data_IF_710692208241
#
_entry.id   IF_710692208241
#
_cell.length_a   1.000
_cell.length_b   1.000
_cell.length_c   1.000
_cell.angle_alpha   90.00
_cell.angle_beta   90.00
_cell.angle_gamma   90.00
#
_symmetry.space_group_name_H-M   'P 1'
#
loop_
_entity.id
_entity.type
_entity.pdbx_description
1 polymer ?
#
# COMPACT_ATOMS: atom_id res chain seq x y z
N UNK A 1 30.83 36.23 -4.70
CA UNK A 1 30.31 36.07 -3.54
C UNK A 1 28.44 35.49 -4.37
N UNK A 2 27.76 36.31 -5.15
CA UNK A 2 27.04 36.62 -5.76
C UNK A 2 26.16 34.90 -6.30
N UNK A 3 27.21 34.51 -7.32
CA UNK A 3 26.93 33.52 -7.86
C UNK A 3 26.95 32.62 -7.23
N UNK A 4 27.33 31.76 -5.62
CA UNK A 4 27.36 30.55 -5.07
C UNK A 4 26.14 31.06 -4.20
N UNK A 5 25.66 32.09 -3.93
CA UNK A 5 24.12 32.05 -3.09
C UNK A 5 22.92 32.20 -3.92
N UNK A 6 23.04 32.64 -5.69
CA UNK A 6 21.75 31.75 -6.58
C UNK A 6 22.07 30.41 -6.87
N UNK A 7 23.32 29.61 -6.84
CA UNK A 7 23.30 28.32 -6.97
C UNK A 7 22.31 27.75 -5.72
N UNK A 8 22.82 27.94 -4.75
CA UNK A 8 21.77 27.34 -3.40
C UNK A 8 20.86 27.60 -3.60
N UNK A 9 20.38 28.83 -3.69
CA UNK A 9 18.77 29.13 -3.97
C UNK A 9 17.64 28.53 -4.33
N UNK A 10 18.87 28.22 -5.82
CA UNK A 10 18.22 27.56 -7.24
C UNK A 10 18.04 25.73 -6.52
N UNK A 11 18.83 25.83 -6.01
CA UNK A 11 18.73 23.67 -5.82
C UNK A 11 17.85 24.14 -4.48
N UNK A 12 17.69 24.89 -3.57
CA UNK A 12 16.51 24.89 -2.29
C UNK A 12 15.32 25.04 -2.95
N UNK A 13 14.99 25.73 -4.27
CA UNK A 13 13.81 25.39 -5.61
C UNK A 13 13.45 24.45 -5.54
N UNK A 14 14.36 23.42 -5.94
CA UNK A 14 14.19 21.89 -6.83
C UNK A 14 13.75 21.45 -5.37
N UNK A 15 14.35 21.29 -4.08
CA UNK A 15 14.43 20.84 -3.17
C UNK A 15 12.44 20.99 -2.69
N UNK A 16 12.19 21.96 -2.90
CA UNK A 16 10.69 22.63 -2.40
C UNK A 16 9.53 22.25 -3.34
N UNK A 17 9.88 22.07 -4.55
CA UNK A 17 9.17 21.49 -5.84
C UNK A 17 8.79 19.78 -5.23
N UNK A 18 7.32 20.29 -4.67
CA UNK A 18 6.71 18.94 -4.04
C UNK A 18 6.67 17.86 -5.44
N UNK A 19 7.30 16.77 -5.23
CA UNK A 19 6.78 15.61 -6.70
C UNK A 19 5.40 15.82 -6.71
N UNK A 20 4.45 15.94 -7.33
CA UNK A 20 3.22 15.66 -7.78
C UNK A 20 3.47 14.56 -8.28
N UNK A 21 3.66 13.49 -7.41
CA UNK A 21 3.09 12.13 -8.23
C UNK A 21 1.65 12.41 -8.33
N UNK A 22 1.12 11.76 -9.25
CA UNK A 22 -0.36 11.29 -9.60
C UNK A 22 -1.11 10.14 -8.65
N UNK A 23 -1.76 10.77 -7.72
CA UNK A 23 -2.12 9.99 -7.05
C UNK A 23 -2.54 8.76 -7.99
N UNK A 24 -2.10 6.99 -7.39
CA UNK A 24 -2.47 6.14 -8.20
C UNK A 24 -4.44 6.22 -7.47
N UNK A 25 -5.23 6.16 -8.19
CA UNK A 25 -6.55 6.04 -7.93
C UNK A 25 -6.66 4.61 -7.33
N UNK A 26 -6.57 4.54 -6.42
CA UNK A 26 -7.05 2.99 -5.65
C UNK A 26 -8.59 3.10 -5.62
N UNK A 27 -9.27 2.11 -6.07
CA UNK A 27 -10.79 2.55 -5.71
C UNK A 27 -11.33 0.94 -5.23
N UNK A 28 -11.79 1.60 -3.76
CA UNK A 28 -12.56 0.48 -2.98
C UNK A 28 -13.43 -0.21 -3.34
N UNK A 29 -13.43 -1.06 -3.08
CA UNK A 29 -14.17 -2.39 -3.77
C UNK A 29 -15.46 -2.67 -4.06
N UNK A 30 -16.20 -1.82 -2.78
CA UNK A 30 -17.15 -1.46 -3.38
C UNK A 30 -18.17 0.28 -4.15
N UNK A 31 -16.86 0.12 -4.75
CA UNK A 31 -17.30 0.90 -6.08
C UNK A 31 -16.16 0.91 -7.35
N UNK A 32 -16.69 -0.79 -7.13
CA UNK A 32 -15.84 -1.64 -8.44
C UNK A 32 -16.91 -1.30 -9.75
N UNK A 33 -18.54 -1.61 -9.09
CA UNK A 33 -19.29 -0.99 -9.90
C UNK A 33 -19.88 -0.12 -10.48
N UNK A 34 -18.72 1.21 -10.25
CA UNK A 34 -19.22 2.78 -10.45
C UNK A 34 -18.29 2.85 -11.82
N UNK A 35 -17.50 1.75 -12.02
CA UNK A 35 -15.81 2.41 -13.45
C UNK A 35 -17.27 1.81 -14.30
N UNK A 36 -16.56 2.88 -15.35
CA UNK A 36 -17.73 2.69 -16.48
C UNK A 36 -16.41 3.68 -17.61
N UNK A 37 -14.93 2.70 -17.11
CA UNK A 37 -14.28 3.79 -18.39
C UNK A 37 -13.32 2.11 -18.55
N UNK A 38 -13.11 2.03 -19.79
CA UNK A 38 -12.09 1.01 -19.45
C UNK A 38 -10.36 1.14 -19.28
N UNK A 39 -10.01 0.61 -18.55
CA UNK A 39 -8.56 0.85 -17.83
C UNK A 39 -8.21 -0.23 -17.41
N UNK A 40 -6.46 0.26 -16.45
CA UNK A 40 -6.41 -0.46 -15.66
C UNK A 40 -6.62 -0.19 -14.19
N UNK A 41 -6.63 -0.76 -13.34
CA UNK A 41 -7.65 -0.14 -11.99
C UNK A 41 -6.48 -1.07 -10.91
N UNK A 42 -6.48 -0.17 -9.71
CA UNK A 42 -6.04 -1.05 -8.96
C UNK A 42 -6.92 -0.92 -7.37
N UNK A 43 -7.54 -2.43 -7.24
CA UNK A 43 -8.90 -2.37 -6.34
C UNK A 43 -7.90 -2.67 -5.16
N UNK A 44 -8.42 -2.31 -3.40
CA UNK A 44 -8.10 -2.92 -2.69
C UNK A 44 -8.77 -3.83 -1.63
N UNK A 45 -8.43 -4.86 -1.59
CA UNK A 45 -9.28 -5.83 -0.92
C UNK A 45 -8.81 -6.30 0.60
N UNK A 46 -9.81 -5.38 1.47
CA UNK A 46 -9.40 -5.70 2.71
C UNK A 46 -9.27 -7.22 3.43
N UNK A 47 -8.53 -7.54 4.34
CA UNK A 47 -8.43 -8.68 5.03
C UNK A 47 -7.62 -8.62 5.98
N UNK A 48 -8.53 -9.85 7.34
CA UNK A 48 -8.12 -9.73 8.88
C UNK A 48 -7.63 -11.20 8.76
N UNK A 49 -6.68 -11.39 9.63
CA UNK A 49 -6.09 -12.89 9.56
C UNK A 49 -6.69 -13.40 10.81
N UNK A 50 -6.37 -14.44 10.97
CA UNK A 50 -6.81 -15.76 12.39
C UNK A 50 -6.32 -14.76 13.65
N UNK A 51 -5.35 -13.69 13.90
CA UNK A 51 -5.35 -12.92 15.03
C UNK A 51 -5.63 -11.73 14.71
N UNK A 52 -6.54 -11.24 13.98
CA UNK A 52 -7.89 -10.36 13.62
C UNK A 52 -6.94 -8.56 13.15
N UNK A 53 -5.18 -9.81 12.93
CA UNK A 53 -4.58 -8.51 12.24
C UNK A 53 -5.03 -7.75 10.60
N UNK A 54 -5.29 -6.86 10.60
CA UNK A 54 -6.11 -6.17 9.29
C UNK A 54 -4.42 -6.18 8.22
N UNK A 55 -4.97 -6.57 6.87
CA UNK A 55 -3.86 -6.52 5.64
C UNK A 55 -4.99 -5.78 4.46
N UNK A 56 -4.34 -5.52 3.56
CA UNK A 56 -4.49 -5.27 2.41
C UNK A 56 -3.94 -5.49 1.25
N UNK A 57 -4.26 -6.01 0.56
CA UNK A 57 -4.47 -6.65 -0.93
C UNK A 57 -4.29 -5.55 -2.30
N UNK A 58 -3.44 -5.34 -2.87
CA UNK A 58 -3.66 -4.31 -4.13
C UNK A 58 -4.09 -5.90 -4.83
N UNK A 59 -5.23 -5.86 -6.13
CA UNK A 59 -5.25 -6.55 -7.17
C UNK A 59 -5.22 -5.76 -8.33
N UNK A 60 -4.63 -6.06 -9.49
CA UNK A 60 -4.85 -5.57 -10.39
C UNK A 60 -5.80 -5.61 -11.72
N UNK A 61 -7.17 -5.14 -11.64
CA UNK A 61 -7.99 -5.27 -12.87
C UNK A 61 -7.80 -4.72 -14.14
N UNK A 62 -8.33 -5.35 -14.85
CA UNK A 62 -7.95 -4.72 -16.54
C UNK A 62 -9.58 -4.71 -17.51
N UNK A 63 -9.85 -3.72 -17.35
CA UNK A 63 -11.37 -3.65 -17.81
C UNK A 63 -11.22 -3.26 -19.30
N UNK A 64 -11.34 -3.82 -20.14
CA UNK A 64 -11.74 -3.94 -21.52
C UNK A 64 -13.01 -3.07 -22.05
N UNK A 65 -13.24 -2.27 -22.88
CA UNK A 65 -14.88 -1.46 -23.62
C UNK A 65 -15.50 -2.83 -24.02
N UNK A 66 -15.27 -3.94 -24.18
CA UNK A 66 -16.12 -4.93 -24.59
C UNK A 66 -16.57 -5.40 -22.77
N UNK A 67 -15.67 -5.17 -22.05
CA UNK A 67 -16.55 -5.81 -20.62
C UNK A 67 -17.69 -4.64 -20.28
N UNK A 68 -17.55 -3.66 -20.58
CA UNK A 68 -18.21 -2.48 -19.99
C UNK A 68 -19.73 -2.12 -20.76
N UNK A 69 -19.82 -2.57 -22.25
CA UNK A 69 -20.73 -2.85 -22.89
C UNK A 69 -21.52 -3.77 -22.80
N UNK A 70 -20.98 -4.78 -22.23
CA UNK A 70 -21.34 -5.96 -21.57
C UNK A 70 -22.84 -5.94 -20.18
N UNK A 71 -22.18 -5.04 -19.57
CA UNK A 71 -22.49 -5.08 -18.16
C UNK A 71 -21.25 -5.39 -17.82
N UNK A 72 -20.72 -5.18 -16.86
CA UNK A 72 -19.50 -6.16 -15.88
C UNK A 72 -20.39 -6.99 -15.12
N UNK A 73 -20.66 -7.68 -15.76
CA UNK A 73 -21.00 -9.50 -15.23
C UNK A 73 -19.92 -10.08 -14.90
N UNK A 74 -19.86 -10.43 -13.65
CA UNK A 74 -18.56 -11.29 -13.43
C UNK A 74 -19.61 -12.66 -13.76
N UNK A 75 -19.18 -12.92 -14.95
CA UNK A 75 -20.01 -14.56 -15.85
C UNK A 75 -19.37 -15.45 -14.69
N UNK A 76 -19.82 -16.27 -13.90
CA UNK A 76 -19.89 -17.37 -12.98
C UNK A 76 -20.23 -18.39 -13.83
N UNK A 77 -19.53 -18.06 -14.96
CA UNK A 77 -19.06 -19.47 -16.18
C UNK A 77 -17.96 -20.10 -15.59
N UNK A 78 -17.73 -21.25 -15.15
CA UNK A 78 -17.14 -22.00 -14.77
C UNK A 78 -15.85 -22.01 -15.93
N UNK A 79 -14.45 -21.51 -15.58
CA UNK A 79 -13.20 -21.24 -16.71
C UNK A 79 -13.24 -22.09 -17.76
N UNK A 80 -12.96 -22.07 -18.58
CA UNK A 80 -13.04 -22.53 -20.34
C UNK A 80 -12.35 -24.39 -19.43
N UNK A 81 -12.87 -25.43 -19.69
CA UNK A 81 -12.16 -26.49 -19.23
C UNK A 81 -10.81 -26.63 -20.04
N UNK A 82 -9.65 -26.40 -19.59
CA UNK A 82 -8.33 -26.51 -19.85
C UNK A 82 -8.34 -27.87 -20.07
N UNK A 83 -8.43 -28.73 -21.52
CA UNK A 83 -8.50 -30.23 -21.60
C UNK A 83 -7.29 -30.71 -21.02
N UNK A 84 -7.82 -31.45 -19.85
CA UNK A 84 -6.52 -32.04 -19.00
C UNK A 84 -5.45 -32.58 -19.73
N UNK A 85 -3.72 -31.80 -19.51
CA UNK A 85 -3.16 -32.84 -20.02
C UNK A 85 -3.17 -34.31 -19.52
N UNK A 86 -2.68 -35.25 -20.51
CA UNK A 86 -3.19 -36.67 -20.14
C UNK A 86 -2.20 -36.73 -18.68
N UNK A 87 -2.61 -37.43 -17.91
CA UNK A 87 -2.48 -37.77 -16.50
C UNK A 87 -0.74 -38.51 -16.86
N UNK A 88 -0.39 -38.03 -16.70
CA UNK A 88 1.15 -38.90 -16.75
C UNK A 88 1.38 -39.40 -15.71
N UNK A 89 0.98 -40.81 -15.09
CA UNK A 89 0.92 -41.66 -13.92
C UNK A 89 2.64 -41.32 -13.55
N UNK A 90 3.48 -40.42 -13.37
CA UNK A 90 4.67 -40.46 -13.16
C UNK A 90 4.99 -41.41 -11.59
N UNK A 91 5.88 -42.13 -11.19
CA UNK A 91 5.23 -43.47 -10.13
C UNK A 91 5.28 -42.32 -8.62
N UNK A 92 4.58 -42.73 -8.15
CA UNK A 92 4.32 -42.55 -6.02
C UNK A 92 5.47 -42.27 -5.53
N UNK A 93 6.12 -40.92 -5.80
CA UNK A 93 7.45 -40.25 -5.03
C UNK A 93 7.27 -40.80 -3.70
N UNK A 94 8.00 -41.24 -2.83
CA UNK A 94 7.91 -41.77 -1.47
C UNK A 94 8.21 -40.32 -0.75
N UNK A 95 7.82 -39.15 -1.16
CA UNK A 95 7.73 -37.75 0.19
C UNK A 95 6.68 -37.55 0.10
N UNK A 96 6.58 -37.26 1.54
CA UNK A 96 5.38 -36.46 2.13
C UNK A 96 5.13 -35.20 2.12
N UNK A 97 3.91 -34.38 1.80
CA UNK A 97 3.38 -33.48 1.33
C UNK A 97 2.58 -32.32 2.41
N UNK A 98 3.05 -31.35 2.41
CA UNK A 98 2.78 -31.06 4.09
C UNK A 98 2.56 -29.31 3.65
N UNK A 99 0.84 -29.65 3.68
CA UNK A 99 0.27 -28.14 3.29
C UNK A 99 -0.40 -27.06 4.40
N UNK A 100 -0.19 -26.01 4.59
CA UNK A 100 -1.08 -24.77 5.57
C UNK A 100 -1.33 -23.52 5.01
N UNK A 101 -2.59 -23.63 5.32
CA UNK A 101 -3.57 -22.54 5.15
C UNK A 101 -4.57 -21.58 6.30
N UNK A 102 -4.66 -20.10 6.65
CA UNK A 102 -5.83 -20.01 7.16
C UNK A 102 -6.98 -19.93 6.51
N UNK A 103 -7.87 -20.24 8.02
CA UNK A 103 -9.18 -19.49 7.22
C UNK A 103 -9.63 -18.07 7.51
N UNK A 104 -10.49 -17.26 6.43
CA UNK A 104 -10.57 -16.32 5.87
C UNK A 104 -11.66 -15.86 6.16
N UNK A 105 -11.78 -14.54 6.48
CA UNK A 105 -12.83 -13.75 6.40
C UNK A 105 -13.24 -12.98 5.51
N UNK A 106 -13.93 -12.59 4.33
CA UNK A 106 -14.79 -11.94 3.75
C UNK A 106 -15.80 -11.29 3.28
N UNK A 107 -16.40 -10.15 2.58
CA UNK A 107 -17.46 -9.39 2.61
C UNK A 107 -18.70 -10.45 1.61
N UNK A 108 -19.85 -10.64 1.68
CA UNK A 108 -20.53 -11.36 1.62
C UNK A 108 -20.64 -11.22 -0.12
N UNK A 109 -20.45 -12.39 -0.85
CA UNK A 109 -20.90 -12.15 -2.37
C UNK A 109 -18.97 -12.75 -2.68
N UNK A 110 -17.93 -12.49 -2.16
CA UNK A 110 -16.79 -12.10 -2.56
C UNK A 110 -15.96 -13.26 -3.19
N UNK A 111 -16.12 -14.45 -2.11
CA UNK A 111 -15.61 -15.81 -1.88
C UNK A 111 -15.77 -16.44 -3.29
N UNK A 112 -17.12 -16.54 -4.07
CA UNK A 112 -17.70 -16.62 -5.49
C UNK A 112 -16.82 -16.04 -6.60
N UNK A 113 -16.21 -14.63 -6.38
CA UNK A 113 -15.86 -14.03 -7.16
C UNK A 113 -14.19 -14.18 -7.19
N UNK A 114 -13.71 -14.42 -6.24
CA UNK A 114 -12.16 -14.99 -6.38
C UNK A 114 -11.46 -16.20 -7.05
N UNK A 115 -10.35 -16.12 -7.77
CA UNK A 115 -10.45 -17.04 -8.67
C UNK A 115 -9.42 -18.04 -7.44
N UNK A 116 -8.81 -19.10 -7.92
CA UNK A 116 -8.09 -19.88 -7.12
C UNK A 116 -6.86 -19.74 -6.71
N UNK A 117 -5.80 -18.77 -7.91
CA UNK A 117 -4.90 -18.04 -7.08
C UNK A 117 -4.92 -16.86 -6.05
N UNK A 118 -6.37 -16.24 -6.42
CA UNK A 118 -6.58 -15.39 -5.18
C UNK A 118 -6.68 -15.43 -3.68
N UNK A 119 -7.63 -16.92 -3.63
CA UNK A 119 -8.12 -17.59 -2.63
C UNK A 119 -6.53 -18.21 -1.91
N UNK A 120 -5.30 -18.82 -2.64
CA UNK A 120 -4.20 -19.46 -2.28
C UNK A 120 -3.71 -18.15 -1.53
N UNK A 121 -3.41 -16.74 -2.56
CA UNK A 121 -3.02 -15.65 -1.75
C UNK A 121 -3.11 -15.14 -0.50
N UNK A 122 -4.53 -15.36 -0.43
CA UNK A 122 -5.42 -14.35 0.15
C UNK A 122 -5.53 -15.53 1.95
N UNK A 123 -6.08 -16.99 1.41
CA UNK A 123 -5.56 -17.82 2.65
C UNK A 123 -4.23 -18.04 2.98
N UNK A 124 -3.35 -17.57 2.55
CA UNK A 124 -1.71 -17.66 2.39
C UNK A 124 -1.55 -19.04 2.17
N UNK A 125 -2.20 -19.89 1.38
CA UNK A 125 -1.89 -20.71 1.19
C UNK A 125 -0.89 -21.81 0.80
N UNK A 126 0.12 -22.57 1.48
CA UNK A 126 1.44 -23.16 1.00
C UNK A 126 1.50 -24.74 0.97
N UNK A 127 2.01 -24.90 0.04
CA UNK A 127 2.95 -26.36 0.08
C UNK A 127 3.79 -26.28 0.14
N UNK A 128 4.70 -27.74 0.48
CA UNK A 128 6.40 -27.81 0.70
C UNK A 128 6.07 -29.53 1.08
N UNK A 129 7.51 -30.14 0.12
CA UNK A 129 7.79 -31.66 0.49
C UNK A 129 8.20 -31.72 2.22
N UNK A 130 7.91 -32.53 3.03
CA UNK A 130 8.80 -32.97 4.33
C UNK A 130 9.47 -32.77 4.80
N UNK A 131 10.70 -33.08 3.13
CA UNK A 131 12.06 -34.16 3.11
C UNK A 131 13.36 -33.07 3.16
N UNK A 132 12.69 -32.06 2.29
CA UNK A 132 13.35 -31.01 1.57
C UNK A 132 13.30 -29.75 1.70
N UNK A 133 11.94 -29.74 2.79
CA UNK A 133 11.25 -28.28 2.47
C UNK A 133 10.75 -27.67 1.27
N UNK A 134 10.66 -27.91 -0.09
CA UNK A 134 10.94 -27.38 -1.10
C UNK A 134 9.38 -26.69 -1.08
N UNK A 135 9.34 -25.95 -1.86
CA UNK A 135 8.00 -25.20 -1.94
C UNK A 135 7.42 -26.19 -3.43
N UNK A 136 6.14 -26.48 -3.36
CA UNK A 136 5.86 -27.26 -4.29
C UNK A 136 4.09 -26.26 -4.68
N UNK A 137 3.52 -26.06 -5.88
CA UNK A 137 2.78 -25.63 -6.82
C UNK A 137 1.33 -26.48 -5.73
N UNK A 138 -0.01 -25.65 -5.35
CA UNK A 138 -0.93 -26.05 -5.37
C UNK A 138 -1.47 -26.12 -6.61
N UNK A 139 -2.37 -27.04 -7.13
CA UNK A 139 -2.86 -27.42 -8.46
C UNK A 139 -4.17 -27.31 -8.51
N UNK A 140 -5.31 -27.60 -7.35
CA UNK A 140 -6.51 -27.63 -7.53
C UNK A 140 -7.22 -26.66 -6.21
N UNK A 141 -8.37 -25.96 -6.37
CA UNK A 141 -8.96 -25.72 -5.52
C UNK A 141 -10.66 -25.90 -5.36
N UNK A 142 -10.93 -26.18 -4.53
CA UNK A 142 -12.42 -26.82 -4.83
C UNK A 142 -13.19 -26.00 -3.53
N UNK A 143 -13.96 -24.94 -4.02
CA UNK A 143 -14.86 -24.08 -3.09
C UNK A 143 -16.23 -24.89 -3.07
N UNK A 144 -16.62 -25.49 -2.17
CA UNK A 144 -17.73 -25.78 -1.87
C UNK A 144 -18.64 -24.58 -0.67
N UNK A 145 -19.88 -24.13 -0.91
CA UNK A 145 -20.80 -23.45 0.02
C UNK A 145 -21.41 -24.85 0.91
N UNK A 146 -21.19 -24.25 2.31
CA UNK A 146 -21.44 -25.08 3.61
C UNK A 146 -22.69 -24.15 4.03
N UNK A 147 -22.84 -23.23 4.34
CA UNK A 147 -24.03 -22.14 4.80
C UNK A 147 -24.11 -21.27 4.14
N UNK A 148 -24.98 -20.27 4.14
CA UNK A 148 -25.72 -19.14 3.79
C UNK A 148 -24.48 -17.90 3.56
N UNK A 149 -23.63 -18.01 4.53
CA UNK A 149 -22.15 -17.13 5.06
C UNK A 149 -20.90 -17.92 4.88
N UNK A 150 -21.12 -19.34 4.74
CA UNK A 150 -19.90 -19.73 5.19
C UNK A 150 -19.33 -21.00 3.75
N UNK A 151 -18.36 -21.18 3.64
CA UNK A 151 -17.89 -22.18 2.47
C UNK A 151 -16.28 -22.44 2.80
N UNK A 152 -16.64 -23.56 2.77
CA UNK A 152 -15.85 -24.85 2.80
C UNK A 152 -14.23 -24.72 1.78
N UNK A 153 -13.50 -24.54 1.80
CA UNK A 153 -12.23 -23.89 0.47
C UNK A 153 -11.32 -25.05 0.53
N UNK A 154 -10.54 -26.35 -0.11
CA UNK A 154 -10.02 -27.17 -0.10
C UNK A 154 -9.17 -27.32 -1.44
N UNK A 155 -7.71 -27.04 -0.41
CA UNK A 155 -6.71 -26.90 -1.52
C UNK A 155 -6.07 -28.30 -1.67
N UNK A 156 -5.59 -28.45 -2.88
CA UNK A 156 -5.09 -29.93 -3.01
C UNK A 156 -3.72 -30.14 -4.07
N UNK A 157 -2.74 -31.11 -3.87
CA UNK A 157 -1.53 -30.35 -4.63
C UNK A 157 -1.16 -32.07 -5.40
N UNK A 158 -0.56 -32.21 -6.01
CA UNK A 158 -0.60 -33.11 -7.29
C UNK A 158 0.05 -34.43 -6.65
N UNK A 159 0.22 -35.07 -5.72
CA UNK A 159 0.26 -36.08 -4.91
C UNK A 159 -0.89 -36.15 -3.89
N UNK A 160 -2.59 -35.44 -4.05
CA UNK A 160 -2.95 -35.72 -3.35
C UNK A 160 -3.39 -35.22 -1.51
N UNK A 161 -2.06 -34.58 -1.66
CA UNK A 161 -2.83 -33.78 -0.32
C UNK A 161 -3.32 -33.31 -0.02
N UNK A 162 -4.77 -32.86 1.04
CA UNK A 162 -5.28 -31.78 0.55
C UNK A 162 -5.19 -31.01 2.09
N UNK A 163 -6.17 -29.21 1.86
CA UNK A 163 -6.09 -29.19 3.12
C UNK A 163 -7.39 -28.44 3.02
N UNK A 164 -8.56 -28.20 3.89
CA UNK A 164 -9.56 -27.51 3.85
C UNK A 164 -9.76 -26.67 4.87
N UNK A 165 -9.66 -24.99 4.90
CA UNK A 165 -10.02 -24.36 5.57
C UNK A 165 -11.74 -23.41 5.37
N UNK A 166 -12.01 -22.67 6.26
CA UNK A 166 -13.59 -21.97 5.91
C UNK A 166 -12.92 -20.83 5.88
N UNK A 167 -13.93 -20.15 4.88
CA UNK A 167 -14.02 -18.73 4.59
C UNK A 167 -15.36 -18.79 4.82
N UNK A 168 -15.64 -16.98 6.07
CA UNK A 168 -16.69 -16.81 6.71
C UNK A 168 -17.41 -15.77 5.82
N UNK A 169 -18.45 -15.57 5.58
CA UNK A 169 -18.51 -13.69 4.80
C UNK A 169 -19.34 -13.31 5.62
N UNK A 170 -18.90 -12.04 5.66
CA UNK A 170 -19.84 -11.17 6.79
C UNK A 170 -20.47 -10.28 6.18
N UNK A 171 -21.45 -10.18 6.38
CA UNK A 171 -22.78 -8.94 6.28
C UNK A 171 -21.93 -7.85 7.07
N UNK A 172 -21.47 -6.44 5.92
CA UNK A 172 -21.14 -5.42 6.60
C UNK A 172 -22.68 -4.79 6.74
N UNK A 173 -22.79 -4.38 8.31
CA UNK A 173 -23.96 -3.90 8.76
C UNK A 173 -24.02 -2.67 7.54
N UNK A 174 -25.14 -2.10 7.59
CA UNK A 174 -25.15 -0.84 6.57
C UNK A 174 -24.92 0.18 8.06
N UNK A 175 -24.79 -0.43 9.29
CA UNK A 175 -24.06 0.38 10.79
C UNK A 175 -22.47 1.03 9.83
N UNK A 176 -22.07 1.63 9.93
CA UNK A 176 -20.56 1.88 9.56
C UNK A 176 -19.87 1.46 11.02
N UNK A 177 -19.04 0.11 10.47
CA UNK A 177 -18.44 -0.80 11.70
C UNK A 177 -17.99 0.58 12.47
N UNK A 178 -18.75 0.46 13.96
CA UNK A 178 -18.42 1.20 14.95
C UNK A 178 -16.84 0.65 15.06
N UNK A 179 -15.95 1.00 15.01
CA UNK A 179 -14.92 0.87 15.66
C UNK A 179 -15.11 1.57 16.53
N UNK A 180 -14.81 0.69 17.61
CA UNK A 180 -14.61 1.17 19.56
C UNK A 180 -13.79 2.01 19.28
N UNK A 181 -13.34 2.91 19.20
CA UNK A 181 -12.35 4.52 19.28
C UNK A 181 -11.11 3.96 19.73
N UNK A 182 -10.56 2.50 18.94
CA UNK A 182 -9.19 2.41 19.31
C UNK A 182 -8.95 2.49 17.71
N UNK A 183 -9.04 3.89 17.11
CA UNK A 183 -8.37 4.26 16.45
C UNK A 183 -6.89 4.08 15.78
N UNK A 184 -6.88 3.28 15.07
CA UNK A 184 -5.53 3.34 13.64
C UNK A 184 -5.54 4.38 13.70
N UNK A 185 -4.95 5.52 14.66
CA UNK A 185 -4.36 7.05 14.01
C UNK A 185 -4.06 7.22 12.34
N UNK A 186 -5.51 7.69 11.97
CA UNK A 186 -5.32 8.33 10.74
C UNK A 186 -4.78 9.75 10.88
N UNK A 187 -4.71 10.29 11.41
CA UNK A 187 -4.25 11.36 12.73
C UNK A 187 -3.05 11.17 12.32
N UNK A 188 -2.08 10.63 12.63
CA UNK A 188 -0.79 10.36 12.13
C UNK A 188 -0.47 11.29 10.92
N UNK A 189 -0.75 10.89 9.93
CA UNK A 189 -0.42 10.87 8.15
C UNK A 189 -0.91 12.61 8.24
N UNK A 190 -2.31 13.28 8.50
CA UNK A 190 -2.47 14.53 8.65
C UNK A 190 -1.94 15.47 9.51
N UNK A 191 -1.28 15.18 10.61
CA UNK A 191 -0.46 16.16 11.62
C UNK A 191 1.21 15.66 11.21
N UNK A 192 1.37 14.27 10.50
CA UNK A 192 2.81 14.78 9.97
C UNK A 192 3.02 16.00 8.90
N UNK A 193 1.62 15.68 7.95
CA UNK A 193 2.22 16.60 6.82
C UNK A 193 1.82 17.81 7.28
N UNK A 194 1.06 18.25 8.05
CA UNK A 194 0.47 19.86 8.59
C UNK A 194 1.74 20.10 9.59
N UNK A 195 2.91 19.16 10.14
CA UNK A 195 3.94 19.33 11.00
C UNK A 195 4.81 20.15 10.02
N UNK A 196 5.11 18.86 8.77
CA UNK A 196 6.19 19.30 7.77
C UNK A 196 6.19 20.45 7.84
N UNK A 197 4.81 20.87 6.87
CA UNK A 197 4.48 22.13 6.03
C UNK A 197 4.52 23.48 7.04
N UNK A 198 4.18 23.29 8.26
CA UNK A 198 4.08 24.80 9.81
C UNK A 198 5.55 24.85 9.77
N UNK A 199 6.86 23.41 9.56
CA UNK A 199 8.00 23.65 10.14
C UNK A 199 8.53 24.31 8.90
N UNK A 200 8.69 23.83 7.99
CA UNK A 200 8.69 24.51 7.05
C UNK A 200 8.26 25.81 6.65
N UNK A 201 7.12 26.61 6.80
CA UNK A 201 7.30 28.02 6.77
C UNK A 201 7.71 28.70 7.92
N UNK A 202 7.93 28.29 8.78
CA UNK A 202 8.68 28.86 10.00
C UNK A 202 9.80 28.69 9.71
N UNK A 203 10.52 28.10 9.18
CA UNK A 203 12.04 28.30 8.84
C UNK A 203 12.33 28.78 7.57
N UNK A 204 11.68 28.95 6.91
CA UNK A 204 11.87 29.93 5.79
C UNK A 204 11.22 31.07 6.27
N UNK A 205 10.71 31.75 7.17
CA UNK A 205 10.64 32.73 8.13
C UNK A 205 11.58 33.57 8.95
N UNK A 206 12.29 32.53 9.71
CA UNK A 206 13.18 32.77 10.70
C UNK A 206 14.47 32.85 10.07
N UNK A 207 15.00 31.84 9.15
CA UNK A 207 16.36 32.11 8.36
C UNK A 207 16.71 33.16 7.98
N UNK A 208 15.77 33.66 6.92
CA UNK A 208 16.00 35.15 6.14
C UNK A 208 16.32 36.39 7.63
N UNK A 209 15.41 36.48 8.43
CA UNK A 209 15.35 37.27 9.79
C UNK A 209 16.61 37.56 10.20
N UNK A 210 17.14 35.77 10.82
CA UNK A 210 18.36 35.56 11.51
C UNK A 210 19.34 36.53 10.91
N UNK A 211 19.73 35.96 9.05
CA UNK A 211 20.80 36.71 8.26
C UNK A 211 21.00 38.10 8.50
N UNK A 212 19.49 38.68 8.12
CA UNK A 212 19.64 40.04 8.20
C UNK A 212 20.20 40.71 9.81
N UNK A 213 19.31 40.22 11.21
CA UNK A 213 20.23 40.28 12.09
C UNK A 213 21.77 39.89 12.76
N UNK A 214 22.45 38.96 12.08
CA UNK A 214 23.81 38.92 12.24
C UNK A 214 24.52 39.79 11.16
N UNK A 215 23.87 40.34 9.89
CA UNK A 215 24.50 41.54 9.05
C UNK A 215 24.39 42.67 9.47
N UNK A 216 23.47 43.10 10.76
CA UNK A 216 23.62 44.50 10.97
C UNK A 216 23.98 44.42 12.17
N UNK A 217 24.48 43.30 13.21
CA UNK A 217 25.62 43.16 13.92
C UNK A 217 26.90 43.39 13.62
N UNK A 218 27.23 42.69 12.24
CA UNK A 218 28.59 42.53 11.54
C UNK A 218 28.93 44.27 11.56
N UNK A 219 28.08 44.81 11.17
CA UNK A 219 28.07 46.15 10.66
C UNK A 219 28.33 47.54 11.56
N UNK A 220 27.75 46.77 12.06
CA UNK A 220 27.77 47.73 13.67
C UNK A 220 29.16 47.97 14.42
N UNK A 221 29.37 46.35 14.21
CA UNK A 221 30.79 46.07 14.77
C UNK A 221 31.99 46.39 14.28
N UNK A 222 32.02 46.97 12.57
CA UNK A 222 32.61 47.29 11.43
C UNK A 222 32.84 49.15 11.79
N UNK A 223 31.37 49.43 11.79
CA UNK A 223 31.60 50.93 12.47
C UNK A 223 32.06 51.49 13.51
N UNK A 224 31.94 50.92 14.59
CA UNK A 224 32.38 51.04 15.91
C UNK A 224 34.28 51.06 16.01
N UNK A 225 34.36 50.24 15.12
CA UNK A 225 36.08 50.36 14.95
C UNK A 225 36.18 51.01 13.87
N UNK A 226 35.78 51.46 13.02
CA UNK A 226 36.18 53.05 12.27
C UNK A 226 36.28 53.85 12.99
N UNK A 227 35.37 54.40 13.34
CA UNK A 227 35.17 55.41 14.56
C UNK A 227 36.47 55.54 15.55
N UNK A 228 36.51 53.95 16.06
CA UNK A 228 37.52 54.48 16.81
C UNK A 228 39.22 54.92 16.14
N UNK A 229 39.03 54.24 15.70
CA UNK A 229 40.56 54.42 14.41
C UNK A 229 40.33 55.77 14.00
N UNK A 230 39.15 56.47 13.65
CA UNK A 230 39.24 57.69 13.04
C UNK A 230 39.43 58.77 13.87
N UNK A 231 38.75 58.45 15.47
CA UNK A 231 39.02 59.38 16.76
C UNK A 231 41.06 59.29 17.03
N UNK A 232 41.13 58.01 17.68
CA UNK A 232 42.53 57.84 18.09
C UNK A 232 43.69 58.31 17.13
N UNK A 233 43.84 58.54 15.64
CA UNK A 233 43.95 59.41 15.17
C UNK A 233 44.13 60.72 15.34
N UNK A 234 43.37 61.73 15.51
CA UNK A 234 42.89 63.23 16.04
C UNK A 234 43.42 63.21 17.11
N UNK A 235 43.61 62.61 18.07
CA UNK A 235 44.45 62.47 19.48
C UNK A 235 45.50 62.83 19.67
N UNK A 236 46.44 62.26 18.25
CA UNK A 236 48.00 62.28 18.45
C UNK A 236 48.13 64.01 17.87
N UNK A 237 48.29 64.49 16.75
CA UNK A 237 47.87 65.65 16.51
C UNK A 237 47.82 67.05 17.30
N UNK A 238 47.32 67.00 18.83
CA UNK A 238 47.65 67.95 19.76
C UNK A 238 48.06 67.91 20.60
#
# INVERSE_FOLDING_TARGET
MKRRLFIILISFVFFLVPIYSEEETVIPLDKVDEINEPGVYHISIPYVDNLGRYYEQIVTLRISQDDIDKGIQIDTEPSPTIEKPPVETLPATGYTELLSANNIQLRVGITKTLTDNELIQIAQAKAWRSDTLAAIPIEDVVVKKTSDLTYSITFSTRNGATITIHSTETKISDDPIQWDDEAMEYRSFESFTYMIITMSVIFLLLVPLGIVTITYFYIQRKTKKAEQTLYSSQAIDH
#
